data_IF_634947756188
#
_entry.id   IF_634947756188
#
_cell.length_a   1.000
_cell.length_b   1.000
_cell.length_c   1.000
_cell.angle_alpha   90.00
_cell.angle_beta   90.00
_cell.angle_gamma   90.00
#
_symmetry.space_group_name_H-M   'P 1'
#
loop_
_entity.id
_entity.type
_entity.pdbx_description
1 polymer ?
#
# COMPACT_ATOMS: atom_id res chain seq x y z
N UNK A 1 72.17 5.72 -37.83
CA UNK A 1 72.42 7.26 -38.36
C UNK A 1 71.57 8.20 -37.55
N UNK A 2 72.12 9.52 -37.20
CA UNK A 2 71.61 10.27 -36.83
C UNK A 2 70.26 10.66 -36.41
N UNK A 3 70.11 11.14 -34.83
CA UNK A 3 69.25 11.94 -34.35
C UNK A 3 68.45 13.13 -35.20
N UNK A 4 67.03 13.20 -34.32
CA UNK A 4 66.72 15.05 -34.36
C UNK A 4 66.01 14.85 -33.01
N UNK A 5 66.03 15.88 -32.64
CA UNK A 5 65.28 16.60 -31.18
C UNK A 5 64.82 17.29 -31.29
N UNK A 6 64.23 17.78 -30.60
CA UNK A 6 63.30 19.37 -30.36
C UNK A 6 61.83 19.60 -30.78
N UNK A 7 60.70 19.87 -30.36
CA UNK A 7 60.45 20.78 -29.00
C UNK A 7 59.18 20.76 -29.53
N UNK A 8 58.31 21.20 -27.60
CA UNK A 8 57.25 21.73 -28.01
C UNK A 8 55.95 21.35 -26.99
N UNK A 9 55.61 22.13 -26.22
CA UNK A 9 54.77 22.22 -25.29
C UNK A 9 53.96 21.42 -24.75
N UNK A 10 53.91 21.29 -23.21
CA UNK A 10 53.18 21.35 -22.01
C UNK A 10 51.64 22.11 -22.05
N UNK A 11 50.43 21.77 -21.77
CA UNK A 11 50.20 22.58 -21.02
C UNK A 11 49.59 20.81 -19.58
N UNK A 12 49.68 21.09 -18.77
CA UNK A 12 48.85 20.67 -17.46
C UNK A 12 47.67 21.10 -17.46
N UNK A 13 46.72 20.30 -17.37
CA UNK A 13 45.54 20.18 -17.44
C UNK A 13 45.31 18.96 -16.53
N UNK A 14 44.80 19.63 -14.76
CA UNK A 14 44.32 18.65 -13.72
C UNK A 14 43.78 17.49 -13.99
N UNK A 15 44.15 15.94 -13.84
CA UNK A 15 42.93 15.29 -13.74
C UNK A 15 42.47 15.49 -11.76
N UNK A 16 41.00 15.50 -12.79
CA UNK A 16 40.00 16.28 -11.94
C UNK A 16 39.44 14.88 -11.29
N UNK A 17 40.06 14.39 -10.16
CA UNK A 17 39.22 13.40 -9.38
C UNK A 17 37.54 13.07 -9.44
N UNK A 18 36.86 12.36 -9.70
CA UNK A 18 35.55 12.61 -9.91
C UNK A 18 35.21 12.18 -8.12
N UNK A 19 34.53 13.53 -8.39
CA UNK A 19 33.92 13.68 -6.66
C UNK A 19 32.77 12.52 -6.57
N UNK A 20 33.03 11.91 -5.79
CA UNK A 20 32.03 11.16 -5.22
C UNK A 20 30.42 11.71 -4.81
N UNK A 21 29.75 11.41 -5.11
CA UNK A 21 28.09 12.23 -5.03
C UNK A 21 28.21 12.09 -3.39
N UNK A 22 28.31 13.40 -2.67
CA UNK A 22 27.83 13.42 -1.41
C UNK A 22 26.33 12.87 -1.16
N UNK A 23 26.61 11.89 -0.25
CA UNK A 23 25.74 11.27 0.09
C UNK A 23 24.51 12.11 0.48
N UNK A 24 23.26 12.39 -0.58
CA UNK A 24 22.19 13.00 0.11
C UNK A 24 21.53 12.85 1.88
N UNK A 25 21.66 13.39 2.34
CA UNK A 25 21.40 13.27 4.24
C UNK A 25 19.95 12.67 3.48
N UNK A 26 19.24 11.50 4.33
CA UNK A 26 18.18 11.04 3.96
C UNK A 26 17.39 12.27 5.00
N UNK A 27 15.58 12.63 4.98
CA UNK A 27 15.43 13.39 5.57
C UNK A 27 15.06 12.57 6.92
N UNK A 28 15.48 13.18 7.88
CA UNK A 28 15.06 12.56 8.99
C UNK A 28 13.81 13.35 9.53
N UNK A 29 12.80 11.74 10.24
CA UNK A 29 11.24 12.53 10.39
C UNK A 29 11.73 12.91 11.14
N UNK A 30 10.80 14.60 11.38
CA UNK A 30 10.70 15.18 12.73
C UNK A 30 10.54 14.52 14.19
N UNK A 31 10.82 14.62 14.75
CA UNK A 31 10.49 14.39 16.19
C UNK A 31 8.83 14.75 16.79
N UNK A 32 8.68 13.17 16.97
CA UNK A 32 7.15 13.11 17.09
C UNK A 32 6.76 14.06 18.23
N UNK A 33 5.48 14.96 17.79
CA UNK A 33 4.42 15.46 19.02
C UNK A 33 4.21 15.21 20.27
N UNK A 34 4.94 15.75 21.67
CA UNK A 34 4.23 15.12 22.63
C UNK A 34 3.25 14.68 23.41
N UNK A 35 1.80 15.46 22.85
CA UNK A 35 0.70 14.26 22.44
C UNK A 35 0.01 13.82 21.04
N UNK A 36 -0.24 12.36 20.95
CA UNK A 36 -1.15 12.02 20.00
C UNK A 36 -1.80 13.16 19.73
N UNK A 37 -2.24 13.81 18.39
CA UNK A 37 -3.10 14.61 17.64
C UNK A 37 -5.07 13.94 18.43
N UNK A 38 -5.41 14.20 18.18
CA UNK A 38 -6.79 14.14 18.64
C UNK A 38 -7.21 13.10 17.17
N UNK A 39 -7.60 11.75 17.57
CA UNK A 39 -8.06 11.33 16.05
C UNK A 39 -9.16 11.61 15.12
N UNK A 40 -8.51 12.84 14.49
CA UNK A 40 -9.11 13.05 13.30
C UNK A 40 -9.27 12.17 12.62
N UNK A 41 -10.29 11.44 11.93
CA UNK A 41 -10.63 10.65 10.93
C UNK A 41 -10.36 11.25 9.43
N UNK A 42 -8.88 11.19 9.40
CA UNK A 42 -7.98 11.31 7.88
C UNK A 42 -9.03 10.02 7.23
N UNK A 43 -9.76 10.26 5.79
CA UNK A 43 -9.93 9.19 5.41
C UNK A 43 -8.43 8.58 4.74
N UNK A 44 -8.43 6.50 5.20
CA UNK A 44 -8.06 5.98 4.85
C UNK A 44 -8.36 5.12 3.45
N UNK A 45 -9.31 5.12 3.43
CA UNK A 45 -9.88 4.21 2.16
C UNK A 45 -10.29 5.36 1.49
N UNK A 46 -9.85 4.97 0.07
CA UNK A 46 -10.23 5.98 -1.27
C UNK A 46 -10.37 5.51 -2.45
N UNK A 47 -11.56 6.06 -2.81
CA UNK A 47 -11.86 5.18 -4.21
C UNK A 47 -11.55 6.33 -5.50
N UNK A 48 -11.20 6.05 -6.89
CA UNK A 48 -10.80 6.40 -8.03
C UNK A 48 -11.33 5.65 -8.99
N UNK A 49 -11.81 6.38 -10.11
CA UNK A 49 -12.27 6.27 -11.55
C UNK A 49 -11.43 5.38 -12.06
N UNK A 50 -9.58 5.47 -12.39
CA UNK A 50 -8.53 4.54 -13.22
C UNK A 50 -7.89 4.47 -12.48
N UNK A 51 -7.00 3.69 -13.13
CA UNK A 51 -5.68 3.03 -12.71
C UNK A 51 -4.85 4.16 -11.92
N UNK A 52 -4.29 3.90 -10.83
CA UNK A 52 -3.18 4.58 -10.41
C UNK A 52 -2.08 4.69 -11.19
N UNK A 53 -1.07 5.53 -11.77
CA UNK A 53 -0.36 5.49 -12.34
C UNK A 53 1.35 5.00 -11.43
N UNK A 54 2.21 4.69 -11.83
CA UNK A 54 3.57 5.45 -10.75
C UNK A 54 3.71 6.52 -10.85
N UNK A 55 3.36 7.34 -11.55
CA UNK A 55 3.63 8.81 -10.86
C UNK A 55 2.59 9.47 -9.96
N UNK A 56 1.18 8.87 -10.00
CA UNK A 56 0.14 9.24 -9.03
C UNK A 56 0.88 8.77 -7.88
N UNK A 57 1.57 7.91 -7.70
CA UNK A 57 2.11 6.61 -6.49
C UNK A 57 3.26 7.76 -5.90
N UNK A 58 4.30 7.72 -7.02
CA UNK A 58 5.10 9.30 -6.56
C UNK A 58 4.78 10.26 -5.96
N UNK A 59 3.69 11.11 -6.39
CA UNK A 59 3.36 11.94 -6.11
C UNK A 59 3.01 12.14 -4.69
N UNK A 60 2.12 10.95 -4.49
CA UNK A 60 1.06 11.05 -3.34
C UNK A 60 2.84 10.33 -1.80
N UNK A 61 4.17 10.17 -2.22
CA UNK A 61 4.87 10.30 -1.36
C UNK A 61 5.29 8.37 -0.78
N UNK A 62 4.60 8.28 -1.03
CA UNK A 62 4.93 6.47 -0.58
C UNK A 62 6.14 5.69 -0.84
N UNK A 63 6.46 5.53 -0.06
CA UNK A 63 7.86 4.21 -0.51
C UNK A 63 7.26 2.86 -0.28
N UNK A 64 6.33 2.33 -0.15
CA UNK A 64 5.94 0.99 -0.03
C UNK A 64 4.26 1.15 -1.07
N UNK A 65 4.24 -0.02 -1.75
CA UNK A 65 3.25 -0.35 -2.21
C UNK A 65 2.61 -1.69 -2.67
N UNK A 66 1.66 -1.99 -1.85
CA UNK A 66 1.19 -3.18 -2.52
C UNK A 66 0.09 -3.15 -2.94
N UNK A 67 0.04 -4.12 -4.02
CA UNK A 67 -0.89 -3.89 -5.04
C UNK A 67 -1.74 -5.63 -5.17
N UNK A 68 -3.15 -5.18 -4.86
CA UNK A 68 -3.90 -7.25 -5.17
C UNK A 68 -4.60 -6.69 -5.95
N UNK A 69 -4.38 -7.62 -7.33
CA UNK A 69 -5.34 -7.80 -8.28
C UNK A 69 -6.00 -8.63 -8.24
N UNK A 70 -7.46 -7.38 -7.94
CA UNK A 70 -9.20 -8.38 -7.53
C UNK A 70 -9.61 -8.92 -8.56
N UNK A 71 -9.36 -8.89 -9.85
CA UNK A 71 -9.85 -8.94 -11.28
C UNK A 71 -10.32 -10.75 -11.22
N UNK A 72 -9.82 -11.41 -10.12
CA UNK A 72 -9.81 -13.15 -10.16
C UNK A 72 -10.44 -13.10 -9.04
N UNK A 73 -10.93 -12.34 -8.45
CA UNK A 73 -11.70 -12.79 -6.76
C UNK A 73 -12.94 -13.33 -6.86
N UNK A 74 -13.15 -14.47 -7.93
CA UNK A 74 -14.05 -14.91 -7.96
C UNK A 74 -15.03 -15.70 -6.78
N UNK A 75 -13.96 -15.97 -5.55
CA UNK A 75 -13.98 -16.98 -4.44
C UNK A 75 -13.31 -16.20 -3.11
N UNK A 76 -13.93 -16.82 -2.17
CA UNK A 76 -12.40 -16.55 -1.03
C UNK A 76 -10.84 -17.19 -1.25
N UNK A 77 -11.32 -18.11 -1.92
CA UNK A 77 -9.78 -19.19 -2.46
C UNK A 77 -8.94 -18.30 -2.94
N UNK A 78 -9.42 -17.81 -4.28
CA UNK A 78 -8.74 -16.62 -5.17
C UNK A 78 -8.31 -15.81 -4.85
N UNK A 79 -8.74 -15.29 -3.78
CA UNK A 79 -8.61 -13.76 -3.29
C UNK A 79 -7.56 -13.97 -1.86
N UNK A 80 -7.00 -15.12 -1.19
CA UNK A 80 -6.33 -15.96 -0.41
C UNK A 80 -5.33 -15.99 -1.08
N UNK A 81 -5.17 -16.31 -2.54
CA UNK A 81 -4.22 -16.99 -3.10
C UNK A 81 -3.12 -15.87 -3.81
N UNK A 82 -3.86 -14.35 -4.01
CA UNK A 82 -3.22 -13.37 -4.33
C UNK A 82 -2.67 -12.63 -3.11
N UNK A 83 -3.57 -12.54 -1.67
CA UNK A 83 -2.59 -11.91 -0.94
C UNK A 83 -1.74 -12.29 -0.50
N UNK A 84 -2.13 -13.89 -0.37
CA UNK A 84 -0.44 -14.89 0.12
C UNK A 84 0.65 -14.24 -0.65
N UNK A 85 0.19 -14.32 -2.12
CA UNK A 85 1.31 -14.14 -2.81
C UNK A 85 1.99 -12.23 -2.78
N UNK A 86 1.12 -11.82 -2.42
CA UNK A 86 1.58 -10.20 -2.45
C UNK A 86 2.32 -10.42 -0.77
N UNK A 87 2.16 -11.19 0.28
CA UNK A 87 2.68 -10.18 1.54
C UNK A 87 3.67 -12.05 1.53
N UNK A 88 3.82 -12.92 0.66
CA UNK A 88 5.11 -13.90 0.42
C UNK A 88 4.65 -14.94 1.76
N UNK A 89 3.72 -15.41 2.45
CA UNK A 89 3.21 -15.72 3.62
C UNK A 89 4.18 -17.21 3.12
N UNK A 90 4.85 -17.42 4.47
CA UNK A 90 5.36 -19.10 4.58
C UNK A 90 4.74 -20.27 4.27
N UNK A 91 3.48 -19.88 4.69
CA UNK A 91 2.00 -20.94 4.43
C UNK A 91 1.20 -19.81 4.04
N UNK A 92 0.85 -20.44 2.85
CA UNK A 92 -0.20 -19.36 2.16
C UNK A 92 -1.54 -19.80 2.71
N UNK A 93 -2.09 -19.00 2.86
CA UNK A 93 -3.95 -18.46 3.16
C UNK A 93 -4.54 -19.72 2.18
N UNK A 94 -5.64 -20.35 2.95
CA UNK A 94 -6.67 -21.41 1.92
C UNK A 94 -7.73 -20.48 1.30
N UNK A 95 -8.00 -19.63 2.28
CA UNK A 95 -9.19 -18.63 2.02
C UNK A 95 -9.46 -17.70 2.94
N UNK A 96 -9.98 -16.43 2.58
CA UNK A 96 -10.53 -15.11 3.38
C UNK A 96 -11.62 -15.65 3.92
N UNK A 97 -11.71 -16.82 4.84
CA UNK A 97 -13.11 -17.24 5.28
C UNK A 97 -12.66 -16.93 6.70
N UNK A 98 -14.08 -16.91 7.83
CA UNK A 98 -13.46 -16.79 8.98
C UNK A 98 -12.96 -17.60 9.68
N UNK A 99 -12.44 -18.94 9.31
CA UNK A 99 -11.27 -19.99 9.73
C UNK A 99 -9.77 -19.07 9.63
N UNK A 100 -9.89 -18.46 8.77
CA UNK A 100 -8.43 -18.26 8.26
C UNK A 100 -8.16 -16.39 8.54
N UNK A 101 -9.41 -15.65 8.88
CA UNK A 101 -9.19 -14.53 9.97
C UNK A 101 -7.97 -14.06 10.69
N UNK A 102 -7.92 -14.86 11.75
CA UNK A 102 -6.36 -14.67 12.80
C UNK A 102 -5.31 -14.79 11.99
N UNK A 103 -5.18 -15.71 11.08
CA UNK A 103 -4.24 -15.89 10.17
C UNK A 103 -3.56 -14.80 9.16
N UNK A 104 -5.05 -14.03 8.31
CA UNK A 104 -4.86 -13.11 7.25
C UNK A 104 -4.76 -11.82 8.67
N UNK A 105 -5.00 -11.65 9.78
CA UNK A 105 -4.24 -10.64 10.61
C UNK A 105 -3.01 -10.95 11.11
N UNK A 106 -2.41 -12.12 11.54
CA UNK A 106 -1.07 -12.14 11.52
C UNK A 106 -0.16 -12.02 10.19
N UNK A 107 -0.57 -12.14 9.30
CA UNK A 107 -0.17 -11.43 7.75
C UNK A 107 0.09 -10.00 7.61
N UNK A 108 -0.71 -9.61 7.86
CA UNK A 108 -0.99 -8.25 7.45
C UNK A 108 -0.02 -7.40 8.67
N UNK A 109 -0.02 -7.73 9.84
CA UNK A 109 0.41 -6.93 10.91
C UNK A 109 2.14 -7.40 10.87
N UNK A 110 2.40 -8.83 10.41
CA UNK A 110 4.21 -8.62 10.01
C UNK A 110 4.37 -7.99 8.97
N UNK A 111 3.33 -7.82 7.58
CA UNK A 111 3.98 -7.10 7.04
C UNK A 111 4.31 -5.73 6.90
N UNK A 112 3.26 -4.98 8.04
CA UNK A 112 3.22 -3.75 8.49
C UNK A 112 4.91 -3.11 9.42
N UNK A 113 5.08 -4.38 10.36
CA UNK A 113 6.25 -4.42 11.35
C UNK A 113 7.23 -5.03 11.17
N UNK A 114 7.56 -6.12 10.32
CA UNK A 114 8.32 -6.42 9.71
C UNK A 114 9.24 -5.86 8.73
N UNK A 115 9.10 -4.78 8.57
CA UNK A 115 9.86 -3.60 7.75
C UNK A 115 10.87 -2.44 9.17
N UNK A 116 12.15 -3.20 8.51
CA UNK A 116 13.70 -2.42 9.67
C UNK A 116 13.61 -0.68 8.64
N UNK A 117 13.01 -0.47 7.38
CA UNK A 117 13.47 0.88 7.16
C UNK A 117 11.90 2.06 7.70
N UNK A 118 10.76 1.06 8.55
CA UNK A 118 9.95 2.36 8.33
C UNK A 118 9.13 2.20 6.90
N UNK A 119 8.23 3.20 7.97
CA UNK A 119 7.42 4.01 6.21
C UNK A 119 5.95 3.89 6.19
N UNK A 120 5.43 4.93 5.20
CA UNK A 120 4.05 4.98 4.89
C UNK A 120 3.63 3.99 3.40
N UNK A 121 2.81 2.98 3.87
CA UNK A 121 2.20 1.90 2.98
C UNK A 121 1.17 2.45 2.28
N UNK A 122 1.16 2.38 1.13
CA UNK A 122 -0.01 2.34 0.10
C UNK A 122 -0.41 1.11 -0.43
N UNK A 123 -1.64 0.77 -0.19
CA UNK A 123 -2.45 -0.46 -0.37
C UNK A 123 -3.07 -0.35 -1.63
N UNK A 124 -3.17 -0.92 -2.98
CA UNK A 124 -4.23 -0.72 -4.17
C UNK A 124 -4.88 -1.84 -4.40
N UNK A 125 -5.96 -1.95 -4.17
CA UNK A 125 -6.71 -3.09 -4.97
C UNK A 125 -7.65 -2.88 -6.13
N UNK A 126 -6.87 -3.38 -7.20
CA UNK A 126 -7.79 -3.42 -8.14
C UNK A 126 -9.04 -4.24 -8.36
N UNK A 127 -9.69 -3.18 -8.95
CA UNK A 127 -11.30 -4.16 -9.44
C UNK A 127 -11.85 -3.67 -10.87
N UNK A 128 -11.09 -4.03 -11.77
CA UNK A 128 -10.82 -3.22 -13.28
C UNK A 128 -12.01 -4.50 -13.77
N UNK A 129 -12.52 -5.26 -13.84
CA UNK A 129 -13.05 -6.23 -14.08
C UNK A 129 -14.59 -6.41 -13.59
N UNK A 130 -14.33 -5.55 -12.11
CA UNK A 130 -15.91 -5.18 -11.36
C UNK A 130 -16.90 -4.93 -12.07
N UNK A 131 -16.41 -4.07 -13.32
CA UNK A 131 -17.01 -2.65 -13.78
C UNK A 131 -18.19 -3.62 -14.87
N UNK A 132 -17.41 -4.62 -15.57
CA UNK A 132 -17.84 -5.59 -16.51
C UNK A 132 -18.97 -6.41 -15.88
N UNK A 133 -19.20 -6.74 -14.79
CA UNK A 133 -20.02 -7.53 -14.11
C UNK A 133 -21.51 -6.57 -13.61
N UNK A 134 -22.48 -7.83 -14.06
CA UNK A 134 -23.82 -7.24 -13.27
C UNK A 134 -23.46 -6.92 -11.86
N UNK A 135 -23.84 -5.48 -11.11
CA UNK A 135 -23.78 -4.89 -10.20
C UNK A 135 -25.13 -5.97 -9.28
N UNK A 136 -24.82 -6.11 -8.01
CA UNK A 136 -26.00 -7.51 -7.30
C UNK A 136 -25.63 -8.67 -8.09
N UNK A 137 -24.88 -9.35 -9.12
CA UNK A 137 -24.51 -10.83 -8.82
C UNK A 137 -24.00 -11.16 -8.23
N UNK A 138 -24.34 -12.63 -8.41
CA UNK A 138 -23.45 -13.24 -7.13
C UNK A 138 -21.94 -13.83 -7.06
N UNK A 139 -21.38 -13.29 -8.34
CA UNK A 139 -19.87 -12.97 -8.65
C UNK A 139 -19.35 -11.59 -7.83
N UNK A 140 -20.01 -9.91 -8.54
CA UNK A 140 -19.92 -9.13 -7.83
C UNK A 140 -19.41 -8.95 -6.88
N UNK A 141 -20.96 -9.63 -5.55
CA UNK A 141 -21.19 -9.48 -4.07
C UNK A 141 -20.12 -10.14 -3.67
N UNK A 142 -19.39 -11.47 -4.03
CA UNK A 142 -18.63 -12.49 -3.83
C UNK A 142 -17.21 -11.11 -3.49
N UNK A 143 -16.84 -10.81 -4.59
CA UNK A 143 -15.78 -10.13 -5.30
C UNK A 143 -15.73 -8.64 -3.57
N UNK A 144 -17.05 -7.94 -3.79
CA UNK A 144 -17.23 -7.18 -3.13
C UNK A 144 -17.02 -7.75 -1.44
N UNK A 145 -17.43 -8.56 -1.21
CA UNK A 145 -17.39 -9.37 0.41
C UNK A 145 -15.66 -9.56 0.31
N UNK A 146 -14.80 -10.13 -0.76
CA UNK A 146 -13.25 -10.56 -0.72
C UNK A 146 -12.23 -9.38 -0.13
N UNK A 147 -13.15 -7.74 -1.00
CA UNK A 147 -12.56 -6.37 -1.03
C UNK A 147 -12.65 -6.33 0.52
N UNK A 148 -14.00 -6.43 1.28
CA UNK A 148 -14.41 -5.85 2.38
C UNK A 148 -13.40 -6.57 3.36
N UNK A 149 -13.34 -7.92 3.47
CA UNK A 149 -12.27 -8.27 4.27
C UNK A 149 -11.01 -7.81 4.47
N UNK A 150 -10.41 -7.83 3.29
CA UNK A 150 -8.93 -7.61 3.19
C UNK A 150 -8.83 -6.30 3.71
N UNK A 151 -9.90 -5.06 3.63
CA UNK A 151 -10.09 -4.06 3.86
C UNK A 151 -10.07 -4.18 5.23
N UNK A 152 -10.54 -4.58 5.89
CA UNK A 152 -11.26 -4.89 7.47
C UNK A 152 -9.65 -5.39 7.78
N UNK A 153 -8.96 -6.14 7.48
CA UNK A 153 -7.81 -7.04 7.89
C UNK A 153 -6.78 -6.05 7.70
N UNK A 154 -6.86 -4.64 6.95
CA UNK A 154 -5.91 -3.93 6.85
C UNK A 154 -5.84 -2.92 8.25
N UNK A 155 -7.19 -2.44 8.51
CA UNK A 155 -8.06 -1.68 9.26
C UNK A 155 -7.32 -1.89 10.68
N UNK A 156 -7.71 -3.31 11.05
CA UNK A 156 -7.34 -4.12 12.51
C UNK A 156 -5.90 -4.14 12.45
N UNK A 157 -5.07 -4.69 11.46
CA UNK A 157 -3.51 -4.54 11.93
C UNK A 157 -3.06 -3.22 12.08
N UNK A 158 -3.43 -2.22 11.22
CA UNK A 158 -3.18 -0.63 11.65
C UNK A 158 -3.52 -0.27 13.26
N UNK A 159 -4.36 -0.39 13.20
CA UNK A 159 -4.79 -0.30 14.82
C UNK A 159 -4.08 -1.24 15.43
N UNK A 160 -4.23 -2.46 15.98
CA UNK A 160 -2.91 -3.53 16.33
C UNK A 160 -1.24 -2.69 16.49
N UNK A 161 -1.23 -2.53 15.61
CA UNK A 161 -0.01 -2.02 15.05
C UNK A 161 0.52 -0.29 16.24
N UNK A 162 -0.52 0.22 15.75
CA UNK A 162 -0.61 1.78 16.56
C UNK A 162 -0.92 1.51 18.09
N UNK A 163 -1.61 0.47 18.85
CA UNK A 163 -2.04 -0.20 20.18
C UNK A 163 -0.66 -0.53 20.34
N UNK A 164 0.23 -0.96 19.91
CA UNK A 164 1.62 -1.84 20.28
C UNK A 164 2.82 -0.53 20.33
N UNK A 165 2.49 0.62 20.05
CA UNK A 165 3.45 1.86 19.60
C UNK A 165 4.41 1.78 18.76
N UNK A 166 3.95 0.68 17.43
CA UNK A 166 4.90 0.68 16.59
C UNK A 166 5.59 1.92 15.59
N UNK A 167 6.38 2.46 16.19
CA UNK A 167 7.09 3.82 15.95
C UNK A 167 7.43 3.36 13.90
N UNK A 168 7.29 2.28 13.75
CA UNK A 168 7.56 1.95 12.42
C UNK A 168 6.37 2.38 11.12
N UNK A 169 5.63 2.06 11.42
CA UNK A 169 4.40 2.61 11.06
C UNK A 169 3.66 4.26 10.95
N UNK A 170 3.75 4.75 10.02
CA UNK A 170 3.65 6.48 10.10
C UNK A 170 2.23 6.59 9.41
N UNK A 171 2.07 6.18 8.28
CA UNK A 171 0.29 5.91 7.67
C UNK A 171 -0.13 4.54 6.44
N UNK A 172 -1.15 3.87 7.02
CA UNK A 172 -2.00 3.03 6.17
C UNK A 172 -2.63 3.96 5.00
N UNK A 173 -2.60 3.49 3.74
CA UNK A 173 -3.75 4.14 2.56
C UNK A 173 -3.74 3.31 1.78
N UNK A 174 -5.56 2.53 2.10
CA UNK A 174 -6.44 2.35 0.92
C UNK A 174 -6.35 2.62 -0.22
N UNK A 175 -6.41 2.65 -1.45
CA UNK A 175 -7.04 2.99 -3.00
C UNK A 175 -7.50 1.55 -3.38
N UNK A 176 -8.85 1.86 -3.81
CA UNK A 176 -9.55 1.05 -4.42
C UNK A 176 -9.91 1.57 -6.02
N UNK A 177 -9.09 0.51 -7.18
CA UNK A 177 -9.34 1.32 -8.63
C UNK A 177 -10.93 0.69 -8.91
N UNK A 178 -11.35 1.58 -9.66
CA UNK A 178 -13.24 1.45 -10.59
C UNK A 178 -14.01 0.55 -9.43
N UNK A 179 -13.33 0.63 -7.98
CA UNK A 179 -14.59 0.21 -7.18
C UNK A 179 -15.86 1.02 -7.03
N UNK A 180 -17.25 0.46 -7.70
CA UNK A 180 -18.33 1.18 -7.53
C UNK A 180 -18.83 1.50 -6.40
N UNK A 181 -18.70 0.63 -5.24
CA UNK A 181 -19.13 1.09 -4.37
C UNK A 181 -18.67 2.30 -3.01
N UNK A 182 -19.45 2.90 -2.68
CA UNK A 182 -19.01 4.44 -1.48
C UNK A 182 -18.80 3.63 -0.33
N UNK A 183 -19.29 2.28 0.16
CA UNK A 183 -18.66 2.29 1.23
C UNK A 183 -18.65 0.37 1.49
N UNK A 184 -17.72 0.15 1.73
CA UNK A 184 -17.29 -1.23 2.07
C UNK A 184 -17.03 -1.76 3.50
N UNK A 185 -18.30 -3.15 3.10
CA UNK A 185 -18.72 -4.07 4.38
C UNK A 185 -18.19 -5.50 4.66
N UNK A 186 -17.10 -5.95 5.50
CA UNK A 186 -16.65 -6.84 5.59
C UNK A 186 -17.78 -7.92 6.17
N UNK A 187 -17.85 -8.96 5.30
CA UNK A 187 -18.78 -9.49 5.43
C UNK A 187 -18.31 -11.10 6.43
N UNK A 188 -17.73 -11.38 8.12
CA UNK A 188 -17.46 -12.35 7.84
C UNK A 188 -18.41 -13.26 8.12
N UNK A 189 -18.88 -14.39 8.18
CA UNK A 189 -19.58 -15.56 8.43
C UNK A 189 -21.30 -14.72 8.39
N UNK A 190 -22.23 -16.19 8.77
CA UNK A 190 -23.81 -15.77 8.61
C UNK A 190 -24.10 -14.84 9.79
N UNK A 191 -25.31 -13.93 9.51
CA UNK A 191 -25.88 -12.86 10.08
C UNK A 191 -26.76 -13.27 10.94
N UNK A 192 -26.60 -12.27 12.00
CA UNK A 192 -27.88 -11.59 13.27
C UNK A 192 -27.42 -10.52 13.48
N UNK A 193 -26.43 -10.59 14.44
CA UNK A 193 -25.53 -9.54 15.40
C UNK A 193 -24.17 -8.90 15.30
N UNK A 194 -23.81 -9.55 14.27
CA UNK A 194 -22.21 -9.06 14.40
C UNK A 194 -22.27 -7.38 13.62
N UNK A 195 -21.78 -6.52 14.54
CA UNK A 195 -21.27 -5.20 14.00
C UNK A 195 -20.38 -5.09 13.25
N UNK A 196 -21.10 -4.55 11.61
CA UNK A 196 -20.33 -5.18 10.46
C UNK A 196 -20.01 -3.25 10.02
N UNK A 197 -18.03 -3.12 10.86
CA UNK A 197 -17.83 -2.15 10.53
C UNK A 197 -17.57 -1.59 9.07
N UNK A 198 -18.27 -0.50 8.74
CA UNK A 198 -18.45 0.13 7.24
C UNK A 198 -17.55 1.36 7.00
N UNK A 199 -16.40 1.03 5.96
CA UNK A 199 -15.39 1.70 5.47
C UNK A 199 -16.07 3.08 4.65
N UNK A 200 -15.95 3.86 4.82
CA UNK A 200 -16.61 4.82 3.81
C UNK A 200 -15.46 4.68 3.03
N UNK A 201 -15.48 4.64 1.44
CA UNK A 201 -14.54 5.14 0.53
C UNK A 201 -15.03 6.37 0.11
N UNK A 202 -14.32 7.52 0.32
CA UNK A 202 -13.87 9.14 -0.17
C UNK A 202 -13.03 8.99 -1.57
N UNK A 203 -14.12 9.94 -2.49
CA UNK A 203 -13.36 9.82 -3.89
C UNK A 203 -12.08 10.53 -3.87
N UNK A 204 -11.17 10.06 -4.15
CA UNK A 204 -9.70 10.59 -4.66
C UNK A 204 -9.67 11.49 -5.41
N UNK A 205 -9.75 12.80 -5.44
CA UNK A 205 -9.56 13.74 -6.30
C UNK A 205 -8.30 13.40 -7.46
N UNK A 206 -8.02 13.95 -8.60
CA UNK A 206 -6.91 13.93 -9.45
C UNK A 206 -6.06 14.81 -9.19
N UNK A 207 -6.12 15.79 -7.96
CA UNK A 207 -4.99 16.63 -6.99
C UNK A 207 -4.74 15.73 -5.82
N UNK A 208 -3.84 14.64 -6.06
CA UNK A 208 -3.58 13.65 -4.73
C UNK A 208 -2.56 14.71 -3.95
N UNK A 209 -1.85 16.00 -4.10
CA UNK A 209 -1.19 16.54 -3.55
C UNK A 209 -1.84 17.30 -1.90
N UNK A 210 -3.10 17.28 -1.82
CA UNK A 210 -3.70 17.86 -1.04
C UNK A 210 -4.20 16.68 0.01
N UNK A 211 -4.23 15.48 -0.32
CA UNK A 211 -4.39 14.40 0.41
C UNK A 211 -2.50 13.87 1.35
N UNK A 212 -2.08 14.38 1.17
CA UNK A 212 -0.31 13.65 1.09
C UNK A 212 0.72 14.87 1.52
N UNK A 213 0.69 15.39 2.66
CA UNK A 213 1.80 15.98 2.72
C UNK A 213 3.17 15.63 3.39
#
# INVERSE_FOLDING_TARGET
MSTFALQGHRPTSGARTPRRPTSARMPRARDAPEAPPPADDKPWVFGIDRALTSADMSAMGFTRVLVFDADGWVDEAAAAEVVSDAFRLPEPLRSLGLAERPALMRAMHAAFSGCASGGDLLVVIRTERLIDLEDGSADSERCYTCVGRVVDAIARAWEAANDAGDRTLAAVIVVLEMFPKRRVEPVWGEPADAERPAHTVVALEDDLSNFFE
#
